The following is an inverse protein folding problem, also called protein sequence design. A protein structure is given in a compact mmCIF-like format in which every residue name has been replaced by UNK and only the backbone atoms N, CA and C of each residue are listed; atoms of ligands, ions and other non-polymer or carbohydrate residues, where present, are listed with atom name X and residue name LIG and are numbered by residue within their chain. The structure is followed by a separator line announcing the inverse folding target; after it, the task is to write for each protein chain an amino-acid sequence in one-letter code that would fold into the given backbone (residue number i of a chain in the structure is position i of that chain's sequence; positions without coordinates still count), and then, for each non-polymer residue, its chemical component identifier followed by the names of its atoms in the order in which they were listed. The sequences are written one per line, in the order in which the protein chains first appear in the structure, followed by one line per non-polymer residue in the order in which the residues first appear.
data_IF_730613725428
#
_entry.id   IF_730613725428
#
_cell.length_a   1.000
_cell.length_b   1.000
_cell.length_c   1.000
_cell.angle_alpha   90.00
_cell.angle_beta   90.00
_cell.angle_gamma   90.00
#
_symmetry.space_group_name_H-M   'P 1'
#
loop_
_entity.id
_entity.type
_entity.pdbx_description
1 polymer ?
#
# COMPACT_ATOMS: atom_id res chain seq x y z
N UNK A 1 -20.70 4.84 10.87
CA UNK A 1 -19.25 4.79 10.57
C UNK A 1 -18.75 4.73 12.44
N UNK A 2 -18.37 3.26 12.77
CA UNK A 2 -17.74 4.00 13.90
C UNK A 2 -16.26 4.65 13.88
N UNK A 3 -16.51 5.55 14.32
CA UNK A 3 -14.69 6.71 14.16
C UNK A 3 -13.84 6.33 15.51
N UNK A 4 -13.09 5.88 15.09
CA UNK A 4 -11.95 5.11 15.71
C UNK A 4 -11.13 6.29 16.40
N UNK A 5 -10.48 6.24 17.43
CA UNK A 5 -10.17 6.92 18.11
C UNK A 5 -8.48 6.86 17.29
N UNK A 6 -8.12 7.92 16.81
CA UNK A 6 -6.61 7.60 16.36
C UNK A 6 -5.39 8.29 16.99
N UNK A 7 -4.70 7.55 17.45
CA UNK A 7 -3.35 8.26 18.59
C UNK A 7 -2.17 8.28 17.47
N UNK A 8 -1.54 9.17 17.45
CA UNK A 8 0.29 9.09 16.69
C UNK A 8 1.09 8.23 17.98
N UNK A 9 1.50 7.07 17.35
CA UNK A 9 2.64 6.84 17.92
C UNK A 9 3.68 6.67 17.43
N UNK A 10 5.15 6.71 18.47
CA UNK A 10 6.40 6.18 17.20
C UNK A 10 6.76 5.14 17.33
N UNK A 11 7.27 4.38 16.44
CA UNK A 11 7.91 3.24 15.95
C UNK A 11 9.36 2.85 16.03
N UNK A 12 9.73 2.06 15.95
CA UNK A 12 11.32 2.08 16.45
C UNK A 12 12.49 2.15 15.57
N UNK A 13 11.93 2.50 14.33
CA UNK A 13 12.71 3.11 13.21
C UNK A 13 12.97 4.71 13.24
N UNK A 14 11.60 5.21 14.10
CA UNK A 14 12.14 6.84 14.52
C UNK A 14 10.45 7.01 13.92
N UNK A 15 9.87 6.47 12.76
CA UNK A 15 8.63 6.92 12.12
C UNK A 15 7.57 7.28 12.93
N UNK A 16 6.61 7.68 12.92
CA UNK A 16 5.37 7.99 13.20
C UNK A 16 4.61 6.51 12.58
N UNK A 17 3.48 6.05 13.19
CA UNK A 17 2.14 5.58 12.76
C UNK A 17 0.82 5.66 13.78
N UNK A 18 -0.19 5.60 13.00
CA UNK A 18 -1.24 5.97 13.20
C UNK A 18 -1.96 4.56 14.82
N UNK A 19 -1.99 4.11 16.19
CA UNK A 19 -2.07 3.24 16.79
C UNK A 19 -4.18 3.42 16.81
N UNK A 20 -4.62 2.76 16.60
CA UNK A 20 -6.68 2.27 16.91
C UNK A 20 -6.85 1.24 18.21
N UNK A 21 -6.53 2.29 19.47
CA UNK A 21 -6.58 1.16 20.66
C UNK A 21 -8.29 0.23 20.35
N UNK A 22 -9.20 0.48 19.91
CA UNK A 22 -10.49 0.10 20.07
C UNK A 22 -9.99 -1.42 19.51
N UNK A 23 -9.56 -1.71 18.29
CA UNK A 23 -8.99 -3.07 17.67
C UNK A 23 -7.45 -3.68 18.25
N UNK A 24 -7.25 -2.24 18.23
CA UNK A 24 -5.41 -2.74 18.88
C UNK A 24 -4.58 -3.64 17.43
N UNK A 25 -4.73 -2.36 16.71
CA UNK A 25 -4.18 -2.54 15.52
C UNK A 25 -3.31 -1.24 15.50
N UNK A 26 -1.88 -1.25 14.14
CA UNK A 26 -1.56 -0.02 13.87
C UNK A 26 -1.68 -0.31 12.35
N UNK A 27 -1.27 1.53 11.47
CA UNK A 27 -1.50 1.32 10.32
C UNK A 27 -0.47 0.90 9.68
N UNK A 28 0.97 1.33 10.20
CA UNK A 28 2.28 0.25 10.35
C UNK A 28 2.70 -0.59 11.30
N UNK A 29 3.40 -1.25 11.20
CA UNK A 29 4.27 -2.05 12.03
C UNK A 29 5.03 -1.21 13.14
N UNK A 30 4.49 -1.73 14.10
CA UNK A 30 5.45 -0.57 15.61
C UNK A 30 7.18 -1.28 15.33
N UNK A 31 7.67 -1.87 14.53
CA UNK A 31 8.85 -2.19 14.38
C UNK A 31 9.76 -0.82 13.90
N UNK A 32 8.89 -0.36 12.88
CA UNK A 32 9.25 0.59 11.98
C UNK A 32 8.46 1.08 10.62
N UNK A 33 7.82 1.99 10.31
CA UNK A 33 6.88 2.00 9.46
C UNK A 33 7.71 2.10 7.88
N UNK A 34 7.98 3.30 8.12
CA UNK A 34 9.35 3.02 6.81
C UNK A 34 10.37 2.17 6.41
N UNK A 35 10.63 1.64 7.59
CA UNK A 35 11.58 0.19 7.19
C UNK A 35 10.49 -0.93 6.85
N UNK A 36 9.72 -0.72 7.20
CA UNK A 36 8.58 -2.58 6.80
C UNK A 36 8.17 -1.57 5.29
N UNK A 37 7.73 -0.84 4.95
CA UNK A 37 7.20 -0.37 3.32
C UNK A 37 7.76 -0.04 2.66
N UNK A 38 9.29 0.57 2.97
CA UNK A 38 10.99 0.00 1.88
C UNK A 38 10.74 -1.40 1.47
N UNK A 39 10.79 -2.06 2.88
CA UNK A 39 11.13 -3.46 2.55
C UNK A 39 9.95 -4.53 1.76
N UNK A 40 8.60 -3.94 2.06
CA UNK A 40 7.52 -4.66 1.56
C UNK A 40 7.46 -4.28 0.27
N UNK A 41 6.93 -3.25 0.18
CA UNK A 41 6.38 -2.95 -1.44
C UNK A 41 7.17 -1.89 -2.11
N UNK A 42 8.61 -1.87 -1.96
CA UNK A 42 9.85 -0.96 -2.45
C UNK A 42 10.41 -2.07 -3.19
N UNK A 43 11.35 -2.93 -2.04
CA UNK A 43 12.30 -3.86 -2.99
C UNK A 43 11.89 -4.73 -3.21
N UNK A 44 10.66 -5.80 -2.43
CA UNK A 44 10.24 -6.81 -2.84
C UNK A 44 8.97 -6.59 -3.38
N UNK A 45 8.26 -5.34 -3.91
CA UNK A 45 7.42 -4.63 -4.65
C UNK A 45 7.97 -4.31 -6.29
N UNK A 46 8.01 -3.27 -5.87
CA UNK A 46 8.85 -1.91 -6.96
C UNK A 46 9.92 -2.47 -8.20
N UNK A 47 10.60 -2.95 -7.19
CA UNK A 47 12.12 -3.24 -6.90
C UNK A 47 12.14 -4.65 -8.91
N UNK A 48 10.88 -5.41 -8.71
CA UNK A 48 11.00 -6.36 -9.10
C UNK A 48 10.81 -6.32 -10.84
N UNK A 49 10.27 -4.93 -10.78
CA UNK A 49 10.04 -3.95 -12.19
C UNK A 49 11.22 -2.88 -12.27
N UNK A 50 12.38 -3.43 -12.14
CA UNK A 50 13.60 -2.51 -12.15
C UNK A 50 14.06 -1.88 -13.70
N UNK A 51 13.44 -2.76 -14.84
CA UNK A 51 13.79 -2.78 -15.81
C UNK A 51 12.38 -2.30 -16.78
N UNK A 52 11.43 -2.19 -16.27
CA UNK A 52 10.09 -1.81 -16.76
C UNK A 52 9.99 -0.40 -16.85
N UNK A 53 9.39 0.50 -17.69
CA UNK A 53 9.45 1.91 -17.63
C UNK A 53 8.31 2.34 -17.08
N UNK A 54 7.24 1.86 -17.69
CA UNK A 54 5.71 2.28 -17.19
C UNK A 54 5.12 0.87 -16.46
N UNK A 55 4.27 1.85 -14.96
CA UNK A 55 4.05 0.77 -14.36
C UNK A 55 3.11 1.94 -13.43
N UNK A 56 1.37 0.90 -13.71
CA UNK A 56 -0.07 1.21 -13.05
C UNK A 56 0.41 0.41 -11.59
N UNK A 57 0.43 1.03 -10.66
CA UNK A 57 0.55 0.43 -9.11
C UNK A 57 -1.11 0.87 -8.52
N UNK A 58 -1.71 0.02 -8.19
CA UNK A 58 -2.89 0.06 -7.00
C UNK A 58 -2.21 -0.43 -5.67
N UNK A 59 -2.93 0.53 -4.70
CA UNK A 59 -2.94 0.18 -3.87
C UNK A 59 -4.13 0.00 -3.03
N UNK A 60 -4.33 -0.64 -1.99
CA UNK A 60 -5.48 -0.99 -0.98
C UNK A 60 -5.26 -0.90 0.11
N UNK A 61 -5.78 0.07 0.57
CA UNK A 61 -5.48 0.45 2.03
C UNK A 61 -4.35 1.91 1.50
N UNK A 62 -4.75 3.30 1.47
CA UNK A 62 -3.87 4.27 1.30
C UNK A 62 -3.34 4.53 2.59
N UNK A 63 -4.02 5.15 3.39
CA UNK A 63 -3.69 4.73 5.05
C UNK A 63 -3.25 6.44 4.98
N UNK A 64 -2.11 6.45 5.32
CA UNK A 64 -1.29 7.82 5.30
C UNK A 64 -0.37 8.03 4.41
N UNK A 65 -0.31 7.67 3.16
CA UNK A 65 -0.06 7.65 1.52
C UNK A 65 1.41 7.49 1.96
N UNK A 66 1.87 6.45 2.78
CA UNK A 66 3.84 6.47 3.22
C UNK A 66 3.92 5.73 2.18
N UNK A 67 3.72 4.48 1.18
CA UNK A 67 4.09 4.06 0.32
C UNK A 67 3.64 4.58 -1.25
N UNK A 68 3.22 5.54 -1.65
CA UNK A 68 2.97 6.34 -2.51
C UNK A 68 3.88 7.24 -2.32
N UNK A 69 4.86 8.21 -1.24
CA UNK A 69 5.74 8.33 -1.03
C UNK A 69 6.56 7.92 -1.26
N UNK A 70 7.05 6.64 -0.82
CA UNK A 70 8.30 5.97 -1.06
C UNK A 70 8.43 5.85 -2.17
N UNK A 71 7.03 5.15 -2.94
CA UNK A 71 7.40 4.77 -4.22
C UNK A 71 7.55 5.77 -5.07
N UNK A 72 7.24 7.42 -5.52
CA UNK A 72 7.56 8.70 -5.82
C UNK A 72 9.09 8.51 -5.63
N UNK A 73 9.55 8.51 -4.44
CA UNK A 73 11.25 9.44 -4.93
C UNK A 73 11.91 7.90 -5.29
N UNK A 74 11.55 6.38 -5.18
CA UNK A 74 11.93 5.32 -5.93
C UNK A 74 11.94 5.39 -7.23
N UNK A 75 11.12 5.83 -7.85
CA UNK A 75 10.53 5.57 -9.39
C UNK A 75 11.68 6.29 -10.32
N UNK A 76 12.81 7.22 -10.04
CA UNK A 76 13.17 7.99 -10.38
C UNK A 76 13.67 7.09 -11.98
N UNK A 77 12.97 7.81 -13.32
CA UNK A 77 13.16 7.48 -14.28
C UNK A 77 12.14 6.75 -14.53
N UNK A 78 11.32 6.50 -13.99
CA UNK A 78 9.94 5.54 -14.22
C UNK A 78 8.70 6.49 -14.54
N UNK A 79 7.77 6.22 -15.56
CA UNK A 79 6.44 6.40 -15.27
C UNK A 79 5.41 5.76 -14.48
N UNK A 80 4.48 6.34 -13.25
CA UNK A 80 4.06 5.99 -12.58
C UNK A 80 2.49 6.54 -12.63
N UNK A 81 1.93 5.53 -12.83
CA UNK A 81 0.53 5.73 -12.82
C UNK A 81 0.12 5.00 -11.22
N UNK A 82 -0.27 5.81 -10.42
CA UNK A 82 -0.66 5.30 -9.07
C UNK A 82 -1.67 5.61 -8.40
N UNK A 83 -2.76 4.59 -8.40
CA UNK A 83 -4.41 4.19 -7.74
C UNK A 83 -4.06 3.89 -6.47
N UNK A 84 -4.62 4.63 -5.27
CA UNK A 84 -4.62 4.50 -3.95
C UNK A 84 -6.27 4.32 -3.19
N UNK A 85 -6.70 3.76 -2.81
CA UNK A 85 -8.18 3.17 -2.43
C UNK A 85 -8.13 3.11 -1.15
N UNK A 86 -8.34 3.91 -0.62
CA UNK A 86 -9.41 4.26 0.77
C UNK A 86 -10.40 4.39 0.77
N UNK A 87 -11.52 4.00 2.29
CA UNK A 87 -12.52 3.61 2.68
C UNK A 87 -13.02 5.08 3.59
N UNK A 88 -12.05 5.40 4.28
CA UNK A 88 -12.12 6.18 5.48
C UNK A 88 -10.70 7.05 5.63
N UNK A 89 -10.43 7.66 4.45
CA UNK A 89 -9.42 9.14 4.60
C UNK A 89 -8.95 9.92 5.59
N UNK A 90 -7.92 9.90 6.18
CA UNK A 90 -7.82 10.30 7.35
C UNK A 90 -7.97 12.28 7.21
N UNK A 91 -8.21 12.33 8.43
CA UNK A 91 -8.08 14.03 8.81
C UNK A 91 -6.83 14.93 8.06
N UNK A 92 -7.01 15.94 8.08
CA UNK A 92 -5.97 16.71 7.62
C UNK A 92 -4.96 17.04 8.62
N UNK A 93 -5.47 17.66 9.84
CA UNK A 93 -4.38 17.85 10.67
C UNK A 93 -3.57 16.15 11.12
N UNK A 94 -4.30 14.98 10.96
CA UNK A 94 -3.46 14.51 11.30
C UNK A 94 -2.10 13.59 10.61
N UNK A 95 -2.40 13.65 9.11
CA UNK A 95 -1.17 14.20 7.69
C UNK A 95 -0.56 14.94 8.66
N UNK A 96 -0.99 16.19 8.83
CA UNK A 96 0.47 17.35 9.15
C UNK A 96 0.91 16.45 10.43
N UNK A 97 0.53 15.90 11.51
CA UNK A 97 1.25 15.29 12.70
C UNK A 97 2.02 14.57 12.14
N UNK A 98 2.24 13.49 11.00
CA UNK A 98 3.16 12.57 10.76
C UNK A 98 4.35 13.03 10.45
N UNK A 99 5.45 12.44 11.03
CA UNK A 99 6.93 12.83 11.10
C UNK A 99 7.56 12.44 10.05
N UNK A 100 7.18 12.01 8.93
CA UNK A 100 7.86 11.50 7.12
C UNK A 100 8.54 12.60 6.67
N UNK A 101 8.66 13.60 6.97
CA UNK A 101 8.92 14.87 6.39
C UNK A 101 10.80 15.06 6.80
N UNK A 102 10.47 14.31 8.31
CA UNK A 102 12.06 14.86 9.21
C UNK A 102 12.97 13.50 8.80
N UNK A 103 12.20 12.21 8.31
CA UNK A 103 13.22 10.93 8.29
C UNK A 103 13.61 10.43 6.88
N UNK A 104 12.18 11.24 5.99
CA UNK A 104 12.46 10.53 4.36
C UNK A 104 13.65 11.75 3.55
N UNK A 105 14.41 11.38 3.68
CA UNK A 105 15.41 11.81 2.87
C UNK A 105 15.19 12.76 1.28
N UNK A 106 15.31 13.35 0.47
CA UNK A 106 15.21 14.29 -0.50
C UNK A 106 13.36 14.38 -0.63
N UNK A 107 12.60 13.83 0.21
CA UNK A 107 11.42 14.36 0.55
C UNK A 107 10.75 15.62 0.62
N UNK A 108 10.53 16.60 -0.94
CA UNK A 108 9.98 18.04 -0.44
C UNK A 108 8.61 17.75 0.18
N UNK A 109 8.35 19.04 1.41
CA UNK A 109 7.00 19.29 1.50
C UNK A 109 5.74 19.25 0.59
N UNK A 110 5.85 20.25 -0.17
CA UNK A 110 5.36 20.25 -1.68
C UNK A 110 4.79 19.14 -1.99
N UNK A 111 5.56 17.77 -2.21
CA UNK A 111 5.41 16.31 -2.63
C UNK A 111 4.40 15.89 -1.57
N UNK A 112 4.82 16.22 -0.35
CA UNK A 112 3.82 15.15 1.11
C UNK A 112 2.49 16.09 0.86
N UNK A 113 2.50 17.02 0.36
CA UNK A 113 1.31 17.75 0.42
C UNK A 113 0.56 17.25 -0.81
N UNK A 114 1.14 17.47 -1.97
CA UNK A 114 0.53 16.91 -3.44
C UNK A 114 0.15 15.37 -2.91
N UNK A 115 0.70 14.50 -2.50
CA UNK A 115 0.36 13.39 -2.27
C UNK A 115 -0.81 13.07 -0.69
N UNK A 116 -0.43 13.47 -0.15
CA UNK A 116 -1.56 13.70 1.23
C UNK A 116 -2.29 14.23 1.09
N UNK A 117 -2.44 15.59 0.57
CA UNK A 117 -3.35 16.40 0.42
C UNK A 117 -4.35 16.90 -0.46
N UNK A 118 -4.26 16.22 -1.67
CA UNK A 118 -4.80 16.63 -2.80
C UNK A 118 -6.32 15.97 -2.81
N UNK A 119 -7.03 16.18 -3.89
CA UNK A 119 -8.25 15.94 -3.51
C UNK A 119 -8.60 14.50 -3.98
N UNK A 120 -9.62 13.64 -3.50
CA UNK A 120 -10.19 12.25 -4.16
C UNK A 120 -11.04 12.21 -5.14
N UNK A 121 -10.39 11.15 -5.53
CA UNK A 121 -11.66 10.89 -7.30
C UNK A 121 -11.04 11.75 -7.95
N UNK A 122 -9.64 12.34 -7.87
CA UNK A 122 -9.19 13.11 -9.52
C UNK A 122 -8.17 12.52 -9.49
N UNK A 123 -7.50 12.53 -10.83
CA UNK A 123 -6.04 12.82 -10.66
C UNK A 123 -5.56 14.15 -10.94
N UNK A 124 -4.26 13.76 -10.21
CA UNK A 124 -2.87 14.43 -10.04
C UNK A 124 -2.30 14.36 -10.53
N UNK A 125 -1.11 15.14 -11.02
CA UNK A 125 -0.08 15.61 -11.67
C UNK A 125 0.88 15.69 -10.62
N UNK A 126 1.65 14.89 -9.74
CA UNK A 126 2.80 15.01 -8.84
C UNK A 126 3.86 15.51 -9.67
N UNK A 127 4.36 14.71 -10.92
CA UNK A 127 5.25 15.36 -11.61
C UNK A 127 5.50 14.59 -12.81
N UNK A 128 6.37 15.26 -13.64
CA UNK A 128 5.97 14.58 -15.18
C UNK A 128 6.29 13.21 -15.07
N UNK A 129 6.15 12.70 -14.59
CA UNK A 129 6.90 11.03 -14.46
C UNK A 129 5.88 10.45 -13.70
N UNK A 130 4.93 11.22 -12.66
CA UNK A 130 4.31 10.47 -11.33
C UNK A 130 2.75 10.64 -11.07
N UNK A 131 1.63 10.24 -12.10
CA UNK A 131 0.04 10.46 -11.75
C UNK A 131 -0.48 9.96 -10.38
N UNK A 132 -1.16 10.83 -9.74
CA UNK A 132 -1.55 10.02 -8.73
C UNK A 132 -3.11 9.96 -8.37
N UNK A 133 -4.36 8.99 -8.04
CA UNK A 133 -5.04 8.93 -8.20
C UNK A 133 -5.76 8.01 -7.35
N UNK A 134 -6.21 8.81 -6.11
CA UNK A 134 -6.89 8.17 -4.57
C UNK A 134 -8.21 8.36 -4.98
N UNK A 135 -8.96 7.04 -4.33
CA UNK A 135 -10.53 6.84 -4.18
C UNK A 135 -10.72 6.67 -3.27
N UNK A 136 -12.09 7.50 -2.74
CA UNK A 136 -12.61 7.59 -1.58
C UNK A 136 -13.87 6.74 -1.71
N UNK A 137 -13.29 5.25 -1.78
CA UNK A 137 -14.44 4.15 -1.57
C UNK A 137 -14.08 2.74 -0.70
N UNK A 138 -14.78 1.88 -0.58
CA UNK A 138 -14.28 0.55 -0.25
C UNK A 138 -14.26 -0.25 -1.79
N UNK A 139 -13.13 -0.86 -1.46
CA UNK A 139 -12.91 -1.99 -2.53
C UNK A 139 -14.01 -2.68 -3.17
N UNK A 140 -14.66 -3.26 -2.17
CA UNK A 140 -16.00 -3.97 -2.39
C UNK A 140 -16.85 -4.05 -2.96
N UNK A 141 -16.89 -2.25 -3.45
CA UNK A 141 -18.27 -1.28 -3.99
C UNK A 141 -17.32 -0.94 -5.39
N UNK A 142 -15.75 -0.63 -5.42
CA UNK A 142 -15.38 0.15 -6.64
C UNK A 142 -15.27 -1.41 -7.18
N UNK A 143 -15.50 -0.94 -8.54
CA UNK A 143 -15.46 -1.75 -9.88
C UNK A 143 -13.98 -1.61 -10.70
N UNK A 144 -12.99 -2.56 -10.19
CA UNK A 144 -11.85 -2.39 -10.85
C UNK A 144 -11.55 -2.58 -12.85
N UNK A 145 -10.95 -2.46 -13.33
CA UNK A 145 -10.36 -2.39 -14.64
C UNK A 145 -9.75 -3.48 -14.57
N UNK A 146 -10.25 -4.88 -15.50
CA UNK A 146 -9.62 -6.03 -15.87
C UNK A 146 -7.97 -5.51 -16.29
N UNK A 147 -6.88 -6.53 -15.82
CA UNK A 147 -5.63 -6.52 -16.75
C UNK A 147 -4.93 -5.20 -16.97
N UNK A 148 -5.32 -4.26 -15.64
CA UNK A 148 -4.90 -2.58 -15.78
C UNK A 148 -3.59 -2.46 -15.40
N UNK A 149 -3.10 -3.01 -13.89
CA UNK A 149 -2.16 -2.60 -13.25
C UNK A 149 -1.23 -4.03 -13.35
N UNK A 150 0.10 -3.64 -13.22
CA UNK A 150 1.66 -4.59 -12.95
C UNK A 150 1.98 -4.89 -11.50
N UNK A 151 1.15 -4.14 -10.77
CA UNK A 151 1.44 -3.97 -9.37
C UNK A 151 0.44 -3.77 -7.98
N UNK A 152 0.20 -4.45 -7.70
CA UNK A 152 -0.62 -4.48 -5.93
C UNK A 152 0.35 -4.31 -5.02
N UNK A 153 0.13 -3.30 -4.85
CA UNK A 153 0.54 -2.84 -2.90
C UNK A 153 -0.63 -3.07 -2.22
N UNK A 154 -0.60 -4.40 -1.71
CA UNK A 154 -1.92 -4.90 -0.94
C UNK A 154 -2.05 -4.74 1.02
N UNK A 155 -2.16 -3.70 1.14
CA UNK A 155 -2.04 -2.68 2.39
C UNK A 155 -3.10 -2.49 3.78
N UNK A 156 -4.18 -3.66 3.14
CA UNK A 156 -4.96 -3.66 4.09
C UNK A 156 -4.60 -4.45 5.61
N UNK A 157 -5.51 -3.79 6.66
CA UNK A 157 -5.52 -4.21 7.86
C UNK A 157 -5.08 -6.33 7.95
N UNK A 158 -4.67 -6.59 9.16
CA UNK A 158 -4.50 -8.37 9.12
C UNK A 158 -5.59 -8.58 9.15
N UNK A 159 -6.09 -10.27 8.74
CA UNK A 159 -7.38 -11.11 8.81
C UNK A 159 -7.81 -11.29 10.21
N UNK A 160 -7.05 -11.08 10.69
CA UNK A 160 -7.36 -11.28 12.01
C UNK A 160 -8.63 -9.77 12.10
N UNK A 161 -8.30 -8.47 11.90
CA UNK A 161 -8.68 -7.29 12.30
C UNK A 161 -10.13 -7.43 11.02
N UNK A 162 -9.43 -7.11 10.17
CA UNK A 162 -10.49 -7.03 8.89
C UNK A 162 -10.39 -8.09 7.76
N UNK A 163 -10.87 -9.14 8.13
CA UNK A 163 -11.09 -10.60 7.79
C UNK A 163 -11.91 -10.22 6.18
N UNK A 164 -12.86 -9.52 5.41
CA UNK A 164 -13.74 -9.32 4.88
C UNK A 164 -12.30 -9.12 3.62
N UNK A 165 -11.08 -8.16 3.80
CA UNK A 165 -10.37 -7.43 2.61
C UNK A 165 -9.75 -8.72 2.11
N UNK A 166 -9.29 -10.27 2.92
CA UNK A 166 -8.95 -11.40 2.24
C UNK A 166 -10.03 -12.51 1.83
N UNK A 167 -11.38 -12.37 1.62
CA UNK A 167 -11.95 -12.82 0.83
C UNK A 167 -11.64 -13.46 -0.58
N UNK A 168 -12.16 -14.52 -0.69
CA UNK A 168 -11.78 -15.25 -2.49
C UNK A 168 -12.74 -13.95 -3.03
N UNK A 169 -13.09 -13.25 -3.08
CA UNK A 169 -13.83 -12.37 -3.75
C UNK A 169 -13.16 -11.04 -4.01
N UNK A 170 -12.23 -10.59 -2.97
CA UNK A 170 -12.07 -9.27 -3.22
C UNK A 170 -10.20 -9.94 -4.02
N UNK A 171 -9.67 -10.97 -3.45
CA UNK A 171 -8.59 -11.55 -4.05
C UNK A 171 -8.87 -11.99 -5.45
N UNK A 172 -9.89 -12.34 -5.72
CA UNK A 172 -10.23 -12.69 -7.03
C UNK A 172 -10.31 -11.37 -8.18
N UNK A 173 -10.82 -10.02 -7.42
CA UNK A 173 -10.44 -8.90 -7.71
C UNK A 173 -9.49 -8.47 -8.18
N UNK A 174 -8.52 -8.59 -7.51
CA UNK A 174 -7.15 -8.44 -7.37
C UNK A 174 -6.31 -9.07 -8.64
N UNK A 175 -6.62 -10.29 -9.05
CA UNK A 175 -6.24 -11.38 -9.73
C UNK A 175 -6.82 -10.57 -11.08
N UNK A 176 -8.11 -10.56 -11.05
CA UNK A 176 -8.33 -10.15 -12.66
C UNK A 176 -8.18 -8.75 -12.98
N UNK A 177 -7.80 -7.99 -12.01
CA UNK A 177 -7.21 -6.37 -11.99
C UNK A 177 -5.38 -6.39 -12.88
N UNK A 178 -4.96 -7.52 -12.51
CA UNK A 178 -3.37 -7.57 -12.35
C UNK A 178 -3.23 -8.23 -13.93
N UNK A 179 -2.55 -7.53 -14.22
CA UNK A 179 -2.19 -8.08 -16.05
C UNK A 179 -1.28 -9.59 -15.99
N UNK A 180 -1.02 -10.13 -16.79
CA UNK A 180 0.13 -11.10 -16.95
C UNK A 180 1.30 -10.98 -16.54
N UNK A 181 1.96 -11.63 -15.67
CA UNK A 181 3.04 -11.29 -14.99
C UNK A 181 3.16 -9.86 -13.95
N UNK A 182 2.02 -9.49 -13.72
CA UNK A 182 1.97 -8.97 -12.43
C UNK A 182 2.00 -9.25 -11.45
N UNK A 183 2.00 -8.20 -10.26
CA UNK A 183 2.34 -8.38 -8.84
C UNK A 183 1.69 -8.03 -8.15
N UNK A 184 1.09 -8.68 -7.22
CA UNK A 184 0.66 -8.61 -5.61
C UNK A 184 1.44 -9.03 -4.79
N UNK A 185 1.29 -8.07 -3.50
CA UNK A 185 3.07 -8.11 -2.90
C UNK A 185 1.89 -7.53 -1.13
N UNK A 186 2.42 -8.39 -0.15
CA UNK A 186 1.81 -7.99 0.78
C UNK A 186 2.76 -8.18 2.26
N UNK A 187 2.49 -7.57 3.24
CA UNK A 187 3.24 -8.13 4.53
C UNK A 187 2.53 -9.64 5.27
N UNK A 188 1.81 -9.42 4.81
CA UNK A 188 0.55 -11.02 5.25
C UNK A 188 1.14 -12.12 4.88
N UNK A 189 1.90 -13.01 6.17
CA UNK A 189 2.01 -14.49 5.93
C UNK A 189 1.61 -15.89 6.43
N UNK A 190 0.62 -15.38 6.24
CA UNK A 190 -0.70 -16.14 7.10
C UNK A 190 -1.08 -17.22 6.02
N UNK A 191 -1.03 -18.24 6.60
CA UNK A 191 -1.07 -19.79 5.74
C UNK A 191 -2.46 -19.90 4.88
N UNK A 192 -3.15 -19.51 5.06
CA UNK A 192 -4.44 -19.07 4.75
C UNK A 192 -4.77 -18.41 3.42
N UNK A 193 -4.14 -17.09 3.92
CA UNK A 193 -3.75 -16.35 2.47
C UNK A 193 -3.03 -16.63 1.47
N UNK A 194 -2.03 -17.29 1.94
CA UNK A 194 -1.50 -18.06 0.62
C UNK A 194 -1.99 -19.31 -0.05
N UNK A 195 -2.67 -19.97 0.78
CA UNK A 195 -3.29 -20.78 0.02
C UNK A 195 -4.58 -20.10 -1.03
N UNK A 196 -5.58 -18.91 -0.24
CA UNK A 196 -6.70 -18.38 -1.27
C UNK A 196 -5.65 -17.68 -2.15
N UNK A 197 -5.01 -17.29 -2.04
CA UNK A 197 -4.11 -16.37 -3.47
C UNK A 197 -3.56 -17.95 -4.48
N UNK A 198 -3.34 -18.66 -3.46
CA UNK A 198 -3.36 -19.66 -4.87
C UNK A 198 -4.46 -20.39 -5.42
N UNK A 199 -5.52 -20.13 -4.95
CA UNK A 199 -6.77 -20.71 -5.55
C UNK A 199 -7.36 -19.53 -6.34
N UNK A 200 -6.83 -18.43 -6.65
CA UNK A 200 -7.12 -17.60 -7.53
C UNK A 200 -6.56 -17.46 -8.82
N UNK A 201 -5.59 -18.93 -8.47
CA UNK A 201 -4.14 -19.05 -9.63
C UNK A 201 -2.99 -17.82 -9.25
N UNK A 202 -2.63 -17.70 -8.47
CA UNK A 202 -1.61 -16.84 -8.40
C UNK A 202 -0.24 -17.76 -8.16
N UNK A 203 1.15 -17.79 -8.76
CA UNK A 203 1.85 -18.39 -8.16
C UNK A 203 2.71 -18.11 -7.03
N UNK A 204 2.64 -18.41 -5.95
CA UNK A 204 2.82 -17.27 -4.49
C UNK A 204 4.41 -17.92 -4.07
N UNK A 205 5.29 -17.16 -3.59
CA UNK A 205 6.14 -17.14 -3.40
C UNK A 205 6.08 -16.43 -1.64
N UNK A 206 6.92 -17.18 -1.14
CA UNK A 206 7.04 -16.54 0.52
C UNK A 206 8.82 -15.78 0.59
N UNK A 207 8.67 -14.63 1.11
CA UNK A 207 9.87 -13.94 0.93
C UNK A 207 10.13 -13.86 2.26
N UNK A 208 11.37 -13.52 2.84
CA UNK A 208 12.32 -12.92 4.00
C UNK A 208 10.95 -11.76 4.65
N UNK A 209 10.61 -11.79 5.85
CA UNK A 209 9.71 -10.20 6.11
C UNK A 209 10.78 -9.32 6.64
N UNK A 210 9.78 -8.11 6.86
CA UNK A 210 10.48 -7.25 7.23
C UNK A 210 11.08 -7.22 8.74
N UNK A 211 11.36 -6.48 9.32
CA UNK A 211 12.10 -6.79 10.67
C UNK A 211 10.28 -6.64 11.84
N UNK A 212 10.96 -7.31 12.73
CA UNK A 212 9.76 -7.93 13.57
C UNK A 212 8.65 -8.97 12.55
N UNK A 213 8.92 -9.85 11.26
CA UNK A 213 7.75 -10.09 10.82
C UNK A 213 9.58 -11.26 9.79
N UNK A 214 9.00 -12.61 10.40
CA UNK A 214 9.37 -13.79 9.53
C UNK A 214 9.49 -13.73 8.50
N UNK A 215 8.35 -13.57 7.74
CA UNK A 215 8.25 -13.68 6.23
C UNK A 215 7.16 -13.02 5.68
N UNK A 216 7.04 -12.81 4.55
CA UNK A 216 6.08 -12.05 3.68
C UNK A 216 5.68 -12.56 2.44
N UNK A 217 4.18 -12.23 1.66
CA UNK A 217 4.15 -13.06 0.03
C UNK A 217 4.14 -12.04 -0.24
N UNK A 218 4.53 -12.63 -1.89
CA UNK A 218 4.47 -12.10 -3.04
C UNK A 218 3.82 -13.11 -3.91
N UNK A 219 3.07 -12.75 -5.10
CA UNK A 219 1.90 -13.89 -5.38
C UNK A 219 2.24 -13.12 -7.22
N UNK A 220 2.49 -13.94 -8.70
CA UNK A 220 2.25 -13.51 -10.05
C UNK A 220 1.46 -13.98 -10.30
N UNK A 221 0.44 -13.22 -10.99
CA UNK A 221 -0.25 -13.44 -12.09
C UNK A 221 0.25 -14.46 -13.47
N UNK A 222 0.19 -15.37 -13.79
CA UNK A 222 0.80 -16.19 -14.67
C UNK A 222 0.28 -16.27 -15.98
#
# INVERSE_FOLDING_TARGET
MINFKKEIVQTKDGSNTIFLPEINEHYHSHHGAIQESKHVFILNGLDYFKNVKDLKILEIGFGTGLNALLTYLYSQNKSIFYNGIEAFPLEMDLYSSLNFSTLIENLKVEIIEKIQLSEWNKEIEISPTFTLFKTNQKIQEYTLNNEMYDLIYFDAFGPRVQAEMWSNEILNKMYNSLKKGGIFVTYCAKGQVKRDLKAQGFFVETLEGPPGKREMTRAIKM
#
